data_IF_495854685127
#
_entry.id   IF_495854685127
#
_cell.length_a   1.000
_cell.length_b   1.000
_cell.length_c   1.000
_cell.angle_alpha   90.00
_cell.angle_beta   90.00
_cell.angle_gamma   90.00
#
_symmetry.space_group_name_H-M   'P 1'
#
loop_
_entity.id
_entity.type
_entity.pdbx_description
1 polymer ?
#
# COMPACT_ATOMS: atom_id res chain seq x y z
N UNK A 1 3.18 -24.64 18.77
CA UNK A 1 2.45 -24.37 17.91
C UNK A 1 1.54 -23.12 17.92
N UNK A 2 1.51 -22.21 17.18
CA UNK A 2 0.91 -20.97 16.72
C UNK A 2 -0.43 -21.09 17.04
N UNK A 3 -1.30 -20.85 18.36
CA UNK A 3 -2.52 -21.00 18.15
C UNK A 3 -3.20 -19.76 18.29
N UNK A 4 -4.32 -19.39 17.21
CA UNK A 4 -4.71 -18.07 16.50
C UNK A 4 -5.78 -18.13 18.00
N UNK A 5 -6.58 -18.71 18.05
CA UNK A 5 -7.98 -18.28 19.13
C UNK A 5 -7.46 -18.21 20.84
N UNK A 6 -6.08 -18.73 20.99
CA UNK A 6 -6.09 -18.89 22.17
C UNK A 6 -5.29 -16.94 22.14
N UNK A 7 -4.36 -16.49 21.46
CA UNK A 7 -3.43 -15.68 20.76
C UNK A 7 -4.72 -14.46 20.75
N UNK A 8 -6.05 -14.56 19.88
CA UNK A 8 -6.93 -13.36 20.33
C UNK A 8 -7.16 -13.28 21.72
N UNK A 9 -8.13 -14.16 22.21
CA UNK A 9 -8.67 -14.13 23.43
C UNK A 9 -7.61 -12.97 24.33
N UNK A 10 -6.05 -13.74 24.36
CA UNK A 10 -5.46 -13.12 25.36
C UNK A 10 -5.51 -11.46 24.92
N UNK A 11 -4.51 -11.76 23.57
CA UNK A 11 -4.55 -10.11 22.91
C UNK A 11 -5.58 -9.17 23.33
N UNK A 12 -6.86 -9.26 23.15
CA UNK A 12 -8.30 -8.78 23.30
C UNK A 12 -8.47 -8.03 24.77
N UNK A 13 -7.98 -9.64 25.35
CA UNK A 13 -8.04 -8.95 27.53
C UNK A 13 -6.89 -7.92 27.98
N UNK A 14 -5.45 -8.39 26.89
CA UNK A 14 -4.48 -7.36 27.42
C UNK A 14 -5.18 -5.89 27.38
N UNK A 15 -5.63 -5.80 25.50
CA UNK A 15 -5.54 -4.52 25.34
C UNK A 15 -7.08 -3.81 25.51
N UNK A 16 -8.10 -4.68 26.23
CA UNK A 16 -8.93 -3.59 26.82
C UNK A 16 -8.30 -3.26 28.74
N UNK A 17 -6.93 -4.08 29.07
CA UNK A 17 -6.88 -3.60 30.29
C UNK A 17 -5.74 -2.11 29.92
N UNK A 18 -5.09 -1.95 28.79
CA UNK A 18 -4.22 -1.02 28.18
C UNK A 18 -4.74 0.18 28.07
N UNK A 19 -5.95 -0.09 26.93
CA UNK A 19 -6.92 0.96 26.61
C UNK A 19 -7.65 1.37 27.34
N UNK A 20 -7.71 3.00 27.79
CA UNK A 20 -8.32 3.24 28.51
C UNK A 20 -9.23 4.52 28.18
N UNK A 21 -9.15 4.87 26.91
CA UNK A 21 -9.69 6.15 26.18
C UNK A 21 -9.90 5.66 24.55
N UNK A 22 -10.29 6.52 23.85
CA UNK A 22 -10.20 6.62 22.18
C UNK A 22 -8.84 6.42 21.73
N UNK A 23 -8.94 5.22 20.67
CA UNK A 23 -8.00 4.73 19.98
C UNK A 23 -7.87 5.20 18.67
N UNK A 24 -7.03 5.74 17.79
CA UNK A 24 -6.69 5.77 16.08
C UNK A 24 -6.05 4.88 15.75
N UNK A 25 -6.14 4.17 14.50
CA UNK A 25 -5.91 3.33 13.57
C UNK A 25 -5.95 4.04 12.01
N UNK A 26 -4.66 3.81 11.71
CA UNK A 26 -4.68 4.28 9.89
C UNK A 26 -4.98 2.83 9.50
N UNK A 27 -6.06 2.56 8.59
CA UNK A 27 -6.71 1.16 7.99
C UNK A 27 -6.43 1.31 6.38
N UNK A 28 -5.15 0.91 5.95
CA UNK A 28 -5.36 0.52 4.77
C UNK A 28 -5.84 -0.23 4.30
N UNK A 29 -6.53 -0.80 4.82
CA UNK A 29 -7.27 -2.52 4.39
C UNK A 29 -6.29 -3.72 3.99
N UNK A 30 -4.86 -3.38 4.05
CA UNK A 30 -4.01 -4.64 4.21
C UNK A 30 -4.76 -5.61 5.42
N UNK A 31 -4.06 -7.00 5.00
CA UNK A 31 -3.95 -7.93 6.28
C UNK A 31 -3.81 -7.17 7.58
N UNK A 32 -2.41 -6.79 7.45
CA UNK A 32 -2.31 -6.15 9.24
C UNK A 32 -3.13 -5.51 10.03
N UNK A 33 -3.63 -4.14 9.38
CA UNK A 33 -4.21 -3.14 9.39
C UNK A 33 -5.71 -3.93 10.00
N UNK A 34 -6.01 -4.73 8.77
CA UNK A 34 -7.47 -5.39 9.10
C UNK A 34 -7.55 -6.11 10.34
N UNK A 35 -6.70 -6.79 10.40
CA UNK A 35 -6.09 -8.16 11.79
C UNK A 35 -6.28 -7.25 13.25
N UNK A 36 -5.94 -6.13 12.96
CA UNK A 36 -4.98 -5.31 14.09
C UNK A 36 -6.35 -4.16 14.32
N UNK A 37 -7.09 -3.82 13.44
CA UNK A 37 -8.02 -3.13 13.76
C UNK A 37 -9.47 -3.89 14.07
N UNK A 38 -9.55 -5.29 13.43
CA UNK A 38 -10.51 -6.55 14.49
C UNK A 38 -10.19 -6.62 16.01
N UNK A 39 -9.08 -6.83 16.34
CA UNK A 39 -8.66 -7.41 17.71
C UNK A 39 -9.04 -6.01 18.67
N UNK A 40 -8.89 -4.64 18.06
CA UNK A 40 -9.03 -3.85 19.14
C UNK A 40 -10.60 -3.43 19.35
N UNK A 41 -10.99 -3.31 17.92
CA UNK A 41 -12.55 -3.10 17.92
C UNK A 41 -13.33 -4.37 18.87
N UNK A 42 -12.53 -5.56 19.25
CA UNK A 42 -13.27 -6.35 20.08
C UNK A 42 -13.00 -6.07 21.49
N UNK A 43 -11.92 -5.19 21.55
CA UNK A 43 -11.20 -4.73 22.72
C UNK A 43 -12.29 -3.81 22.93
N UNK A 44 -12.17 -2.26 22.69
CA UNK A 44 -12.93 -0.71 23.09
C UNK A 44 -14.29 -0.80 22.04
N UNK A 45 -14.53 -1.25 21.09
CA UNK A 45 -15.84 -1.34 20.19
C UNK A 45 -15.49 0.01 19.66
N UNK A 46 -16.68 1.37 19.92
CA UNK A 46 -16.13 2.59 19.25
C UNK A 46 -15.83 3.02 19.77
N UNK A 47 -14.79 3.30 20.28
CA UNK A 47 -14.21 3.91 20.86
C UNK A 47 -12.90 3.84 19.73
N UNK A 48 -12.62 2.62 19.09
CA UNK A 48 -11.69 3.03 18.13
C UNK A 48 -11.93 3.45 17.35
N UNK A 49 -11.03 4.50 16.90
CA UNK A 49 -11.49 5.16 15.03
C UNK A 49 -10.57 4.77 14.21
N UNK A 50 -11.02 3.98 13.24
CA UNK A 50 -10.62 3.46 12.19
C UNK A 50 -10.34 4.69 10.60
N UNK A 51 -9.44 4.88 10.55
CA UNK A 51 -9.22 6.19 9.70
C UNK A 51 -8.36 5.62 8.38
N UNK A 52 -9.49 6.29 7.24
CA UNK A 52 -8.60 5.68 6.03
C UNK A 52 -8.15 7.02 5.31
N UNK A 53 -7.08 7.57 4.58
CA UNK A 53 -7.04 8.98 4.16
C UNK A 53 -6.49 8.76 2.36
N UNK A 54 -7.58 9.09 1.78
CA UNK A 54 -7.39 8.93 0.06
C UNK A 54 -6.65 9.91 -0.17
N UNK A 55 -5.62 9.42 -0.76
CA UNK A 55 -4.32 10.77 -1.11
C UNK A 55 -4.05 10.91 -2.74
N UNK A 56 -5.29 9.96 -2.98
CA UNK A 56 -5.47 10.14 -4.82
C UNK A 56 -4.11 9.51 -5.49
N UNK A 57 -3.27 8.74 -4.24
CA UNK A 57 -1.91 7.70 -4.96
C UNK A 57 -2.23 6.52 -4.91
N UNK A 58 -3.56 6.26 -4.05
CA UNK A 58 -4.30 4.40 -4.45
C UNK A 58 -4.34 3.85 -5.47
N UNK A 59 -4.32 2.55 -5.84
CA UNK A 59 -5.10 2.05 -6.81
C UNK A 59 -6.34 2.14 -7.39
N UNK A 60 -6.51 2.10 -8.33
CA UNK A 60 -7.59 1.96 -8.84
C UNK A 60 -8.82 1.10 -8.26
N UNK A 61 -9.91 2.73 -7.97
CA UNK A 61 -10.64 2.06 -6.59
C UNK A 61 -10.64 1.45 -5.38
N UNK A 62 -9.39 1.01 -4.93
CA UNK A 62 -8.87 0.75 -3.79
C UNK A 62 -9.39 1.90 -2.29
N UNK A 63 -9.64 2.69 -2.53
CA UNK A 63 -10.45 3.71 -1.11
C UNK A 63 -11.70 3.35 -0.89
N UNK A 64 -12.29 2.88 -2.32
CA UNK A 64 -13.59 2.43 -2.53
C UNK A 64 -14.23 1.76 -1.61
N UNK A 65 -13.21 0.62 -2.24
CA UNK A 65 -12.96 -0.92 -1.38
C UNK A 65 -12.63 -0.57 -0.17
N UNK A 66 -12.02 -0.27 0.11
CA UNK A 66 -11.72 0.42 1.96
C UNK A 66 -12.74 0.44 2.55
N UNK A 67 -13.29 1.76 1.97
CA UNK A 67 -14.68 2.16 2.75
C UNK A 67 -15.23 1.28 2.66
N UNK A 68 -16.14 0.21 1.50
CA UNK A 68 -16.74 -0.97 1.77
C UNK A 68 -16.46 -1.89 2.88
N UNK A 69 -15.18 -1.92 2.92
CA UNK A 69 -14.72 -3.05 4.04
C UNK A 69 -14.92 -2.66 5.40
N UNK A 70 -14.58 -1.22 5.47
CA UNK A 70 -15.06 -0.75 7.46
C UNK A 70 -16.49 -0.40 7.22
N UNK A 71 -17.06 -0.56 6.41
CA UNK A 71 -18.66 -0.18 6.51
C UNK A 71 -18.82 -1.91 6.78
N UNK A 72 -18.63 -3.35 6.30
CA UNK A 72 -18.63 -4.25 5.87
C UNK A 72 -18.36 -4.75 7.70
N UNK A 73 -17.39 -3.84 8.06
CA UNK A 73 -16.52 -4.18 9.86
C UNK A 73 -17.35 -3.98 10.40
N UNK A 74 -18.75 -2.84 10.34
CA UNK A 74 -19.15 -2.38 11.09
C UNK A 74 -18.34 -1.23 12.32
N UNK A 75 -17.40 -0.90 11.55
CA UNK A 75 -16.21 0.11 12.20
C UNK A 75 -16.97 1.61 12.65
N UNK A 76 -16.56 2.21 13.59
CA UNK A 76 -16.73 3.94 13.85
C UNK A 76 -15.45 4.21 13.09
N UNK A 77 -15.38 4.62 11.92
CA UNK A 77 -14.61 5.28 10.69
C UNK A 77 -14.71 6.39 10.39
N UNK A 78 -13.33 7.04 10.40
CA UNK A 78 -13.59 8.26 8.94
C UNK A 78 -12.69 7.98 7.75
N UNK A 79 -13.57 8.32 6.74
CA UNK A 79 -12.97 8.35 5.45
C UNK A 79 -12.66 10.19 4.82
N UNK A 80 -11.32 9.99 4.99
CA UNK A 80 -10.63 11.11 4.37
C UNK A 80 -10.50 11.69 3.07
N UNK A 81 -11.00 12.13 2.36
CA UNK A 81 -10.35 12.70 0.80
C UNK A 81 -9.17 13.89 0.83
N UNK A 82 -8.38 13.70 1.05
CA UNK A 82 -7.06 14.31 0.89
C UNK A 82 -6.58 14.47 -0.45
N UNK A 83 -6.98 14.15 -1.67
CA UNK A 83 -6.21 13.82 -2.81
C UNK A 83 -6.00 15.43 -3.32
N UNK A 84 -6.84 16.06 -3.44
CA UNK A 84 -6.50 17.33 -3.78
C UNK A 84 -4.96 18.39 -2.97
N UNK A 85 -5.36 17.72 -1.89
CA UNK A 85 -4.07 18.63 -1.04
C UNK A 85 -3.09 17.71 -1.32
N UNK A 86 -2.80 16.33 -1.20
CA UNK A 86 -1.35 16.04 -1.76
C UNK A 86 -0.96 16.31 -3.27
N UNK A 87 -2.19 15.80 -4.46
CA UNK A 87 -1.61 16.79 -5.62
C UNK A 87 -0.78 18.04 -5.71
N UNK A 88 -1.79 18.92 -4.56
CA UNK A 88 -0.83 20.40 -4.20
C UNK A 88 0.10 19.98 -3.96
N UNK A 89 0.16 19.66 -2.74
CA UNK A 89 1.75 19.11 -2.01
C UNK A 89 2.72 18.91 -2.93
N UNK A 90 2.56 17.63 -3.76
CA UNK A 90 3.68 16.77 -5.10
C UNK A 90 3.82 18.26 -5.88
N UNK A 91 3.12 18.62 -6.88
CA UNK A 91 3.42 19.52 -7.93
C UNK A 91 4.60 20.23 -8.02
N UNK A 92 5.44 19.66 -9.18
CA UNK A 92 6.46 20.30 -9.91
C UNK A 92 7.70 19.81 -8.85
N UNK A 93 7.35 18.54 -8.18
CA UNK A 93 8.04 17.87 -6.85
C UNK A 93 8.78 16.22 -7.59
N UNK A 94 9.91 16.33 -8.53
CA UNK A 94 10.61 15.37 -8.91
C UNK A 94 11.08 14.48 -8.56
N UNK A 95 11.66 14.37 -7.19
CA UNK A 95 12.66 13.90 -6.48
C UNK A 95 12.37 12.72 -5.65
N UNK A 96 12.31 11.41 -5.42
CA UNK A 96 11.83 10.06 -5.08
C UNK A 96 11.24 11.07 -3.25
N UNK A 97 12.82 11.13 -2.90
CA UNK A 97 12.72 11.13 -1.20
C UNK A 97 12.24 12.55 -1.27
N UNK A 98 11.79 13.48 -1.68
CA UNK A 98 10.79 14.94 -1.07
C UNK A 98 9.90 14.22 -1.66
N UNK A 99 9.07 13.65 -2.60
CA UNK A 99 7.91 12.81 -2.32
C UNK A 99 7.44 12.01 -1.53
N UNK A 100 8.28 11.21 -0.90
CA UNK A 100 8.30 10.43 -0.16
C UNK A 100 8.21 11.17 1.37
N UNK A 101 9.10 12.19 1.59
CA UNK A 101 8.89 12.99 2.87
C UNK A 101 7.81 13.82 3.10
N UNK A 102 7.05 14.41 1.71
CA UNK A 102 5.64 15.21 2.00
C UNK A 102 5.08 14.58 2.10
N UNK A 103 4.74 13.54 1.25
CA UNK A 103 3.51 12.56 1.83
C UNK A 103 3.35 12.18 3.10
N UNK A 104 4.84 11.93 3.62
CA UNK A 104 4.82 11.68 5.12
C UNK A 104 3.97 12.15 6.26
N UNK A 105 4.70 13.74 5.48
CA UNK A 105 4.29 14.84 6.46
C UNK A 105 2.59 15.09 6.49
N UNK A 106 2.46 15.26 5.38
CA UNK A 106 0.88 14.90 4.96
C UNK A 106 0.38 13.63 6.14
N UNK A 107 0.75 13.21 5.95
CA UNK A 107 -0.21 11.57 7.06
C UNK A 107 -0.36 12.21 8.25
N UNK A 108 0.68 12.56 9.05
CA UNK A 108 1.13 12.54 10.08
C UNK A 108 0.30 14.43 10.48
N UNK A 109 0.24 15.46 9.83
CA UNK A 109 -0.69 16.79 9.96
C UNK A 109 -1.99 15.69 10.15
N UNK A 110 -2.74 15.23 8.75
CA UNK A 110 -3.91 14.70 9.15
C UNK A 110 -4.74 14.13 10.03
N UNK A 111 -3.52 12.84 10.41
CA UNK A 111 -4.08 12.13 12.05
C UNK A 111 -3.96 12.77 13.14
N UNK A 112 -2.78 13.88 12.93
CA UNK A 112 -2.96 14.77 14.23
C UNK A 112 -3.94 15.57 14.77
N UNK A 113 -4.21 16.14 13.39
CA UNK A 113 -5.91 16.88 13.46
C UNK A 113 -6.91 15.94 13.77
N UNK A 114 -6.92 14.53 13.01
CA UNK A 114 -8.16 13.85 13.51
C UNK A 114 -7.92 13.71 15.39
N UNK A 115 -6.86 12.99 15.78
CA UNK A 115 -6.43 12.88 16.98
C UNK A 115 -6.96 14.06 17.99
N UNK A 116 -6.78 15.36 17.57
CA UNK A 116 -7.29 16.41 18.12
C UNK A 116 -8.48 16.66 18.49
N UNK A 117 -9.48 16.46 17.09
CA UNK A 117 -10.88 16.58 17.38
C UNK A 117 -11.43 15.50 17.67
N UNK A 118 -10.91 14.51 18.05
CA UNK A 118 -11.78 13.04 18.92
C UNK A 118 -10.82 13.34 19.97
N UNK A 119 -9.71 13.60 20.30
CA UNK A 119 -9.64 13.69 21.91
C UNK A 119 -8.98 12.39 21.94
N UNK A 120 -7.69 11.88 21.18
CA UNK A 120 -6.94 10.17 21.07
C UNK A 120 -6.21 10.51 21.61
N UNK A 121 -6.11 9.24 22.96
CA UNK A 121 -4.87 8.86 23.54
C UNK A 121 -3.74 8.11 22.92
N UNK A 122 -4.48 7.18 21.60
CA UNK A 122 -3.89 6.13 21.46
C UNK A 122 -3.52 5.75 20.04
N UNK A 123 -2.66 5.58 19.37
CA UNK A 123 -2.72 5.10 17.94
C UNK A 123 -2.20 3.75 18.06
N UNK A 124 -2.55 3.63 17.35
CA UNK A 124 -2.57 1.29 16.89
C UNK A 124 -2.00 1.67 15.87
N UNK A 125 -0.77 0.81 15.62
CA UNK A 125 0.02 0.31 14.45
C UNK A 125 0.23 -0.99 13.98
N UNK A 126 -0.35 -1.04 12.83
CA UNK A 126 -0.33 -2.87 12.30
C UNK A 126 1.19 -3.15 12.41
N UNK A 127 2.43 -3.23 13.04
CA UNK A 127 3.48 -3.41 13.05
C UNK A 127 3.28 -5.16 13.30
N UNK A 128 4.66 -5.39 13.07
CA UNK A 128 4.92 -7.03 13.07
C UNK A 128 6.31 -7.21 12.20
N UNK A 129 6.58 -8.94 13.27
CA UNK A 129 8.08 -8.99 13.64
C UNK A 129 9.15 -8.58 12.72
N UNK A 130 8.74 -8.57 11.57
CA UNK A 130 9.84 -8.49 10.65
C UNK A 130 10.11 -6.76 10.71
N UNK A 131 9.01 -6.04 10.54
CA UNK A 131 8.77 -4.90 10.15
C UNK A 131 10.32 -3.72 11.47
N UNK A 132 10.11 -4.45 13.10
CA UNK A 132 10.73 -3.84 13.55
C UNK A 132 12.21 -4.58 13.72
N UNK A 133 12.25 -5.96 13.09
CA UNK A 133 13.87 -6.76 13.20
C UNK A 133 14.87 -5.67 12.07
N UNK A 134 14.16 -5.47 10.66
CA UNK A 134 14.65 -4.79 9.77
C UNK A 134 15.01 -3.37 10.06
N UNK A 135 14.25 -2.74 10.62
CA UNK A 135 14.30 -1.60 10.87
C UNK A 135 15.34 -1.27 12.45
N UNK A 136 16.55 -2.47 12.66
CA UNK A 136 17.45 -2.54 13.65
C UNK A 136 17.13 -2.06 14.92
N UNK A 137 16.02 -2.12 15.30
CA UNK A 137 15.99 -1.56 16.87
C UNK A 137 15.81 -2.95 17.99
N UNK A 138 16.98 -2.87 18.86
CA UNK A 138 16.96 -3.04 20.26
C UNK A 138 16.15 -2.70 21.30
N UNK A 139 15.78 -1.37 21.16
CA UNK A 139 14.41 -0.72 22.05
C UNK A 139 13.99 -0.17 21.18
N UNK A 140 12.62 -0.55 22.39
CA UNK A 140 11.05 0.63 22.12
C UNK A 140 11.36 1.68 22.02
N UNK A 141 12.46 2.14 21.34
CA UNK A 141 12.22 4.19 21.75
C UNK A 141 12.73 4.77 20.49
N UNK A 142 13.05 3.20 19.94
CA UNK A 142 13.56 3.81 18.25
C UNK A 142 12.92 3.37 16.94
N UNK A 143 11.86 3.70 16.70
CA UNK A 143 11.20 3.69 15.78
C UNK A 143 11.51 4.54 14.79
N UNK A 144 12.81 4.20 13.77
CA UNK A 144 13.20 4.72 12.53
C UNK A 144 12.63 4.20 11.30
N UNK A 145 11.71 4.74 10.73
CA UNK A 145 11.50 5.58 9.68
C UNK A 145 11.11 5.39 8.62
N UNK A 146 11.63 3.59 8.48
CA UNK A 146 11.70 3.01 6.21
C UNK A 146 10.17 2.69 6.25
N UNK A 147 9.36 2.05 7.43
CA UNK A 147 8.47 1.24 6.83
C UNK A 147 6.91 2.02 7.27
N UNK A 148 7.04 2.80 8.07
CA UNK A 148 6.33 4.06 8.46
C UNK A 148 6.44 5.14 7.65
N UNK A 149 4.98 5.67 6.95
CA UNK A 149 5.41 6.86 6.26
C UNK A 149 5.45 7.73 7.41
N UNK A 150 6.69 8.31 7.09
CA UNK A 150 7.30 9.28 7.50
C UNK A 150 7.02 9.16 9.62
N UNK A 151 8.45 8.61 10.45
CA UNK A 151 8.62 9.07 11.21
C UNK A 151 7.94 9.61 12.10
N UNK A 152 7.06 9.06 13.29
CA UNK A 152 6.26 9.45 14.24
C UNK A 152 6.71 10.94 15.07
N UNK A 153 6.06 12.19 15.10
CA UNK A 153 7.24 13.61 15.73
C UNK A 153 6.99 13.33 16.64
N UNK A 154 8.70 13.65 17.00
CA UNK A 154 8.87 13.29 18.51
C UNK A 154 8.16 13.75 20.00
N UNK A 155 7.41 14.46 19.11
CA UNK A 155 6.29 15.51 20.39
C UNK A 155 5.23 15.09 20.07
N UNK A 156 4.74 13.79 19.56
CA UNK A 156 3.52 13.19 19.06
C UNK A 156 3.06 13.02 21.11
N UNK A 157 1.63 13.15 21.13
CA UNK A 157 1.55 12.75 22.72
C UNK A 157 0.71 11.19 23.01
N UNK A 158 0.46 10.86 21.70
CA UNK A 158 -0.29 9.59 21.48
C UNK A 158 0.92 8.23 22.32
N UNK A 159 0.05 7.18 23.05
CA UNK A 159 0.62 6.43 23.26
C UNK A 159 0.38 5.30 22.21
N UNK A 160 1.82 4.49 22.28
CA UNK A 160 1.77 3.63 21.19
C UNK A 160 0.88 2.15 21.04
N UNK A 161 0.30 1.27 20.67
CA UNK A 161 -0.59 0.51 20.71
C UNK A 161 0.03 -0.71 19.54
N UNK A 162 0.67 -1.52 19.11
CA UNK A 162 1.12 -2.79 18.94
C UNK A 162 0.90 -4.61 18.71
N UNK A 163 -0.31 -4.57 18.64
CA UNK A 163 -1.05 -5.77 19.01
C UNK A 163 -0.23 -7.18 18.45
N UNK A 164 0.25 -6.74 17.26
CA UNK A 164 0.45 -7.68 16.01
C UNK A 164 2.11 -7.44 16.32
N UNK A 165 2.81 -7.03 17.11
CA UNK A 165 3.98 -6.36 17.02
C UNK A 165 5.27 -7.80 16.92
N UNK A 166 4.89 -9.10 17.61
CA UNK A 166 5.43 -10.33 18.05
C UNK A 166 5.49 -11.39 17.22
N UNK A 167 4.33 -11.12 15.89
CA UNK A 167 3.81 -11.97 14.61
C UNK A 167 4.59 -11.81 13.56
N UNK A 168 4.54 -13.07 12.59
CA UNK A 168 5.06 -12.80 11.73
C UNK A 168 3.92 -13.45 10.33
N UNK A 169 4.34 -12.85 9.61
CA UNK A 169 3.28 -12.54 8.44
C UNK A 169 2.19 -14.02 8.16
N UNK A 170 2.49 -15.00 8.31
CA UNK A 170 1.57 -16.46 8.16
C UNK A 170 1.20 -16.41 9.51
N UNK A 171 1.72 -16.02 10.80
CA UNK A 171 0.58 -16.03 11.97
C UNK A 171 -0.38 -15.04 12.02
N UNK A 172 -0.01 -14.06 11.32
CA UNK A 172 -0.48 -12.76 11.17
C UNK A 172 -2.41 -13.46 10.14
N UNK A 173 -2.06 -14.32 9.04
CA UNK A 173 -2.97 -14.60 8.36
C UNK A 173 -3.91 -16.28 9.10
N UNK A 174 -3.16 -16.57 10.54
CA UNK A 174 -3.88 -17.38 10.89
C UNK A 174 -5.24 -16.73 11.96
N UNK A 175 -4.46 -15.96 12.25
CA UNK A 175 -5.38 -14.95 13.10
C UNK A 175 -6.76 -14.17 12.16
N UNK A 176 -6.31 -14.05 10.85
CA UNK A 176 -7.51 -13.26 10.20
C UNK A 176 -8.17 -14.30 9.84
N UNK A 177 -7.51 -15.20 9.56
CA UNK A 177 -8.64 -16.89 9.37
C UNK A 177 -9.64 -17.07 10.22
N UNK A 178 -9.41 -16.93 11.89
CA UNK A 178 -9.64 -17.33 13.21
C UNK A 178 -11.07 -16.18 12.80
N UNK A 179 -10.53 -14.67 12.92
CA UNK A 179 -11.71 -13.90 12.74
C UNK A 179 -12.08 -14.01 11.99
N UNK A 180 -11.94 -15.02 10.49
CA UNK A 180 -13.35 -14.98 9.52
C UNK A 180 -13.25 -13.36 8.36
N UNK A 181 -12.31 -13.14 8.94
CA UNK A 181 -11.97 -11.76 8.17
C UNK A 181 -11.73 -11.83 6.40
N UNK A 182 -12.52 -11.52 5.51
CA UNK A 182 -11.80 -11.25 4.06
C UNK A 182 -11.12 -10.36 3.58
N UNK A 183 -9.77 -11.50 4.21
CA UNK A 183 -8.77 -10.25 3.69
C UNK A 183 -8.26 -10.69 2.10
N UNK A 184 -8.34 -9.60 1.04
CA UNK A 184 -7.23 -10.08 -0.05
C UNK A 184 -6.38 -10.46 0.35
N UNK A 185 -5.41 -11.49 -0.14
CA UNK A 185 -3.70 -11.36 -0.55
C UNK A 185 -3.15 -10.61 -1.17
N UNK A 186 -3.72 -9.13 -1.27
CA UNK A 186 -2.84 -8.05 -2.16
C UNK A 186 -1.29 -8.35 -2.12
N UNK A 187 -0.99 -7.97 -3.32
CA UNK A 187 0.49 -7.54 -3.35
C UNK A 187 1.04 -6.08 -2.28
N UNK A 188 2.30 -6.54 -2.00
CA UNK A 188 2.61 -5.82 -1.10
C UNK A 188 2.16 -3.80 -2.12
N UNK A 189 2.10 -3.10 -1.78
CA UNK A 189 1.41 -1.60 -1.82
C UNK A 189 3.10 -0.77 -1.07
N UNK A 190 3.93 0.42 -1.72
CA UNK A 190 4.67 1.26 -1.18
C UNK A 190 3.78 2.32 -0.70
N UNK A 191 4.46 2.59 0.68
CA UNK A 191 3.39 4.18 1.59
C UNK A 191 3.35 5.11 0.95
N UNK A 192 4.42 5.73 0.05
CA UNK A 192 3.82 6.97 -0.86
C UNK A 192 3.15 6.56 -2.18
N UNK A 193 2.21 5.45 -1.93
CA UNK A 193 1.45 4.84 -3.50
C UNK A 193 2.28 4.77 -4.40
N UNK A 194 0.95 5.36 -5.60
CA UNK A 194 1.59 5.33 -6.97
C UNK A 194 2.60 6.79 -7.25
N UNK A 195 2.98 7.85 -6.42
CA UNK A 195 3.27 8.87 -6.54
C UNK A 195 4.85 8.16 -6.96
N UNK A 196 5.43 7.23 -6.56
CA UNK A 196 6.99 6.72 -6.31
C UNK A 196 7.05 5.45 -7.56
N UNK A 197 5.89 5.39 -8.43
CA UNK A 197 5.71 4.65 -9.67
C UNK A 197 5.27 5.47 -10.66
N UNK A 198 5.23 6.84 -10.38
CA UNK A 198 5.26 7.91 -11.42
C UNK A 198 6.45 8.84 -11.61
N UNK A 199 7.63 8.18 -12.45
CA UNK A 199 8.46 8.96 -12.62
C UNK A 199 8.62 10.26 -12.59
N UNK A 200 9.22 11.51 -12.08
CA UNK A 200 9.55 13.03 -12.52
C UNK A 200 8.24 13.36 -11.45
N UNK A 201 7.72 14.28 -12.53
CA UNK A 201 6.57 14.82 -12.12
C UNK A 201 5.13 14.14 -11.91
N UNK A 202 4.35 14.02 -10.84
CA UNK A 202 2.72 13.54 -10.71
C UNK A 202 1.78 14.30 -10.39
N UNK A 203 1.15 14.17 -11.96
CA UNK A 203 0.29 15.06 -11.80
C UNK A 203 -1.61 13.81 -11.71
N UNK A 204 -2.75 14.75 -11.64
CA UNK A 204 -3.53 14.09 -11.67
C UNK A 204 -3.83 13.07 -12.84
N UNK A 205 -3.81 13.76 -14.11
CA UNK A 205 -3.46 12.72 -15.47
C UNK A 205 -2.90 11.98 -15.45
N UNK A 206 -1.38 12.41 -14.71
CA UNK A 206 -0.46 11.02 -14.74
C UNK A 206 -1.02 10.20 -13.63
N UNK A 207 -1.39 10.40 -12.32
CA UNK A 207 -2.00 9.10 -11.92
C UNK A 207 -2.77 7.97 -12.19
N UNK A 208 -4.31 8.79 -12.89
CA UNK A 208 -5.08 8.18 -13.72
C UNK A 208 -4.57 7.72 -14.91
N UNK A 209 -3.83 7.66 -15.46
CA UNK A 209 -2.71 6.65 -16.42
C UNK A 209 -2.15 5.75 -15.74
N UNK A 210 -1.59 5.69 -15.11
CA UNK A 210 -0.45 4.78 -14.03
C UNK A 210 -1.99 3.90 -13.30
N UNK A 211 -2.99 4.62 -13.13
CA UNK A 211 -3.90 3.54 -12.22
C UNK A 211 -4.91 2.84 -13.28
N UNK A 212 -4.83 2.92 -14.70
CA UNK A 212 -5.41 2.09 -15.33
C UNK A 212 -4.25 1.10 -16.02
N UNK A 213 -3.20 1.79 -16.07
CA UNK A 213 -2.19 0.70 -16.60
C UNK A 213 -1.83 -0.83 -15.88
N UNK A 214 -1.59 -0.26 -14.20
CA UNK A 214 -1.52 -0.86 -13.11
C UNK A 214 -2.93 -2.11 -12.75
N UNK A 215 -3.99 -1.78 -13.17
CA UNK A 215 -5.36 -2.86 -12.75
C UNK A 215 -5.24 -3.27 -14.14
N UNK A 216 -4.53 -3.14 -15.59
CA UNK A 216 -4.39 -3.64 -16.50
C UNK A 216 -3.36 -4.92 -16.22
N UNK A 217 -2.54 -4.62 -15.75
CA UNK A 217 -1.09 -5.56 -15.27
C UNK A 217 -1.28 -6.48 -14.37
N UNK A 218 -2.24 -6.01 -13.48
CA UNK A 218 -2.67 -6.95 -12.37
C UNK A 218 -3.75 -7.65 -12.70
N UNK A 219 -4.55 -7.64 -13.48
CA UNK A 219 -5.95 -8.38 -14.25
C UNK A 219 -5.35 -8.84 -15.41
N UNK A 220 -4.04 -9.23 -15.81
CA UNK A 220 -4.16 -10.33 -16.86
C UNK A 220 -2.71 -11.05 -16.27
N UNK A 221 -2.48 -10.84 -15.28
CA UNK A 221 -1.30 -11.55 -14.43
C UNK A 221 -2.13 -12.63 -13.45
N UNK A 222 -3.13 -11.78 -12.58
CA UNK A 222 -3.95 -12.66 -11.89
C UNK A 222 -5.02 -13.50 -12.68
N UNK A 223 -5.38 -13.28 -14.07
CA UNK A 223 -6.32 -14.44 -14.88
C UNK A 223 -5.15 -15.81 -15.28
N UNK A 224 -4.18 -14.97 -15.07
CA UNK A 224 -2.81 -15.96 -15.86
C UNK A 224 -2.57 -17.16 -14.92
N UNK A 225 -2.88 -16.55 -13.38
CA UNK A 225 -2.26 -17.63 -12.16
C UNK A 225 -3.15 -18.32 -12.10
N UNK A 226 -4.45 -17.43 -12.23
CA UNK A 226 -6.13 -18.74 -11.91
C UNK A 226 -5.69 -19.90 -12.92
N UNK A 227 -5.94 -19.24 -13.93
CA UNK A 227 -5.77 -20.54 -15.44
C UNK A 227 -4.13 -21.43 -15.43
N UNK A 228 -3.41 -21.66 -14.37
CA UNK A 228 -2.38 -22.40 -14.12
C UNK A 228 -1.83 -21.61 -15.14
N UNK A 229 -1.49 -20.91 -16.13
CA UNK A 229 -0.16 -20.15 -17.12
C UNK A 229 0.43 -19.84 -16.54
N UNK A 230 0.87 -19.25 -15.36
CA UNK A 230 1.99 -19.54 -14.71
C UNK A 230 1.54 -18.94 -13.01
N UNK A 231 3.06 -19.32 -12.69
CA UNK A 231 2.96 -18.63 -11.29
C UNK A 231 3.11 -17.03 -10.54
N UNK A 232 2.01 -17.41 -9.37
CA UNK A 232 1.83 -15.93 -8.65
C UNK A 232 3.33 -15.09 -8.50
N UNK A 233 3.60 -13.97 -9.13
CA UNK A 233 4.68 -13.14 -8.42
C UNK A 233 4.05 -12.62 -7.25
N UNK A 234 5.30 -12.25 -6.69
CA UNK A 234 4.93 -12.08 -5.62
C UNK A 234 4.70 -10.25 -5.34
N UNK A 235 5.34 -9.30 -6.34
CA UNK A 235 4.96 -8.05 -6.72
C UNK A 235 4.78 -7.75 -8.51
N UNK A 236 3.92 -7.11 -8.54
CA UNK A 236 3.34 -7.14 -10.44
C UNK A 236 2.97 -5.69 -10.37
N UNK A 237 3.39 -4.39 -11.34
CA UNK A 237 2.47 -3.47 -11.37
C UNK A 237 3.18 -2.88 -12.69
N UNK A 238 2.46 -1.26 -13.30
CA UNK A 238 3.14 -0.65 -13.75
C UNK A 238 3.97 0.74 -13.16
N UNK A 239 4.98 0.97 -14.11
CA UNK A 239 5.46 2.34 -13.78
C UNK A 239 5.64 3.43 -15.17
N UNK A 240 5.28 4.42 -15.08
CA UNK A 240 4.88 5.75 -15.69
C UNK A 240 6.34 6.03 -16.12
N UNK A 241 7.18 6.16 -17.24
CA UNK A 241 8.59 6.99 -17.32
C UNK A 241 8.27 8.52 -17.40
N UNK A 242 9.61 8.83 -17.42
CA UNK A 242 9.15 10.40 -17.13
C UNK A 242 10.08 10.68 -19.04
N UNK A 243 9.55 10.35 -19.96
CA UNK A 243 10.22 10.45 -21.68
C UNK A 243 8.88 9.68 -22.53
N UNK A 244 9.04 10.60 -23.47
CA UNK A 244 8.02 10.55 -24.46
C UNK A 244 9.05 9.53 -25.80
N UNK A 245 8.34 8.27 -26.25
CA UNK A 245 8.76 7.92 -27.44
C UNK A 245 7.76 8.25 -28.35
N UNK A 246 8.25 7.78 -29.64
CA UNK A 246 7.39 8.01 -30.96
C UNK A 246 7.01 6.86 -31.37
N UNK A 247 5.41 7.34 -31.54
CA UNK A 247 4.47 6.18 -31.82
C UNK A 247 3.57 6.39 -32.92
N UNK A 248 2.42 5.69 -33.71
CA UNK A 248 1.85 5.76 -34.62
C UNK A 248 0.39 5.70 -34.63
N UNK A 249 0.13 6.72 -34.74
CA UNK A 249 -2.02 6.72 -34.83
C UNK A 249 -2.49 7.36 -35.98
N UNK A 250 -2.84 6.25 -36.57
CA UNK A 250 -3.13 6.51 -37.76
C UNK A 250 -2.20 6.44 -38.98
N UNK A 251 -2.18 7.74 -40.12
CA UNK A 251 -1.23 7.98 -40.73
C UNK A 251 -0.24 8.92 -40.01
N UNK A 252 -0.03 9.88 -38.60
CA UNK A 252 0.46 10.31 -37.85
C UNK A 252 1.58 9.86 -37.49
N UNK A 253 2.78 10.90 -37.13
CA UNK A 253 3.31 10.21 -36.00
C UNK A 253 3.15 11.80 -35.15
N UNK A 254 3.30 10.34 -33.73
CA UNK A 254 2.85 11.06 -32.37
C UNK A 254 4.14 10.91 -31.50
N UNK A 255 3.98 11.54 -30.20
CA UNK A 255 5.21 11.53 -29.10
C UNK A 255 4.27 11.36 -27.86
N UNK A 256 4.13 9.93 -27.52
CA UNK A 256 3.52 9.42 -26.07
C UNK A 256 4.13 9.12 -24.93
N UNK A 257 3.60 8.58 -23.87
CA UNK A 257 4.23 8.51 -22.29
C UNK A 257 4.67 7.28 -22.92
N UNK A 258 5.81 6.28 -22.18
CA UNK A 258 6.09 5.09 -22.09
C UNK A 258 5.94 4.44 -20.93
N UNK A 259 5.34 3.35 -20.41
CA UNK A 259 5.07 2.22 -19.90
C UNK A 259 5.77 1.39 -19.51
N UNK A 260 6.34 1.10 -17.80
CA UNK A 260 7.36 0.17 -18.12
C UNK A 260 6.43 -1.10 -17.02
N UNK A 261 6.43 -2.43 -17.54
CA UNK A 261 5.99 -3.37 -16.25
C UNK A 261 6.73 -3.84 -15.73
N UNK A 262 7.00 -4.50 -14.08
CA UNK A 262 7.25 -4.69 -13.37
C UNK A 262 7.20 -5.75 -12.98
N UNK A 263 7.62 -7.02 -12.91
CA UNK A 263 7.07 -8.24 -12.25
C UNK A 263 7.74 -9.35 -11.81
N UNK A 264 8.09 -9.61 -9.94
CA UNK A 264 8.73 -9.96 -9.20
C UNK A 264 8.80 -11.04 -8.22
N UNK A 265 9.48 -12.08 -8.42
CA UNK A 265 9.19 -13.15 -7.48
C UNK A 265 10.55 -13.20 -6.24
N UNK A 266 10.01 -13.09 -5.19
CA UNK A 266 10.62 -12.76 -4.02
C UNK A 266 10.12 -13.60 -2.66
N UNK A 267 10.98 -14.19 -1.84
CA UNK A 267 10.66 -14.91 -0.73
C UNK A 267 10.59 -13.65 0.87
N UNK A 268 12.05 -12.80 0.74
CA UNK A 268 12.34 -12.19 1.64
C UNK A 268 12.00 -10.51 1.42
N UNK A 269 11.76 -10.31 0.05
CA UNK A 269 12.02 -8.75 -0.41
C UNK A 269 13.77 -8.71 -0.20
N UNK A 270 14.31 -8.72 0.08
CA UNK A 270 16.00 -8.50 0.48
C UNK A 270 16.38 -9.15 -0.78
N UNK A 271 15.79 -10.18 -1.67
CA UNK A 271 16.67 -10.04 -3.45
C UNK A 271 15.32 -10.65 -3.67
N UNK A 272 15.47 -9.95 -5.51
CA UNK A 272 14.13 -10.83 -6.18
C UNK A 272 14.39 -11.09 -7.49
N UNK A 273 13.86 -11.75 -8.35
CA UNK A 273 14.22 -11.94 -9.75
C UNK A 273 13.05 -11.81 -10.60
N UNK A 274 13.01 -10.88 -11.45
CA UNK A 274 11.77 -10.88 -12.60
C UNK A 274 10.74 -11.88 -12.67
N UNK A 275 9.72 -11.81 -12.86
CA UNK A 275 9.01 -13.03 -13.11
C UNK A 275 9.26 -13.46 -14.65
N UNK A 276 9.29 -14.78 -15.01
CA UNK A 276 8.99 -15.03 -16.76
C UNK A 276 7.65 -14.82 -17.08
N UNK A 277 7.14 -13.86 -17.35
CA UNK A 277 6.04 -13.51 -17.72
C UNK A 277 5.79 -14.12 -19.13
N UNK A 278 4.92 -15.21 -19.56
CA UNK A 278 4.72 -15.90 -20.47
C UNK A 278 4.06 -14.69 -22.32
N UNK A 279 5.29 -14.67 -23.11
CA UNK A 279 4.95 -13.68 -23.62
C UNK A 279 3.25 -13.31 -24.71
N UNK A 280 2.41 -14.09 -24.55
CA UNK A 280 1.24 -14.44 -24.86
C UNK A 280 0.30 -13.33 -23.39
N UNK A 281 0.66 -13.45 -22.60
CA UNK A 281 0.09 -12.31 -21.45
C UNK A 281 1.18 -11.11 -21.94
N UNK A 282 2.19 -11.05 -22.03
CA UNK A 282 2.96 -9.50 -22.26
C UNK A 282 2.78 -8.77 -23.29
N UNK A 283 2.24 -9.64 -24.70
CA UNK A 283 1.09 -8.87 -25.32
C UNK A 283 -0.08 -8.96 -25.02
N UNK A 284 -0.90 -9.36 -24.60
CA UNK A 284 -2.60 -8.95 -23.79
C UNK A 284 -2.00 -7.34 -23.14
N UNK A 285 -1.41 -7.57 -22.11
CA UNK A 285 -1.06 -6.41 -21.20
C UNK A 285 -0.68 -5.21 -22.24
N UNK A 286 0.54 -5.80 -22.67
CA UNK A 286 0.79 -4.42 -23.95
C UNK A 286 -0.69 -3.77 -24.76
N UNK A 287 -1.29 -4.73 -25.29
CA UNK A 287 -2.51 -4.54 -26.71
C UNK A 287 -3.44 -3.72 -25.87
N UNK A 288 -3.81 -4.72 -24.34
CA UNK A 288 -4.81 -3.94 -23.81
C UNK A 288 -4.66 -2.46 -23.03
N UNK A 289 -3.30 -2.08 -22.48
CA UNK A 289 -2.65 -0.56 -22.39
C UNK A 289 -2.84 0.02 -23.08
N UNK A 290 -2.11 0.06 -24.51
CA UNK A 290 -2.18 0.86 -25.67
C UNK A 290 -3.38 1.01 -26.35
N UNK A 291 -4.52 0.05 -26.31
CA UNK A 291 -5.92 0.35 -26.42
C UNK A 291 -6.54 1.25 -25.41
N UNK A 292 -6.27 0.97 -24.20
CA UNK A 292 -7.11 1.96 -23.42
C UNK A 292 -6.81 3.42 -22.53
N UNK A 293 -5.17 3.24 -23.11
CA UNK A 293 -4.18 4.75 -22.93
C UNK A 293 -4.30 5.28 -24.39
N UNK A 294 -4.76 5.36 -25.55
CA UNK A 294 -5.01 5.60 -26.48
C UNK A 294 -4.59 6.83 -26.57
N UNK A 295 -3.30 7.49 -27.13
CA UNK A 295 -3.59 9.07 -27.79
C UNK A 295 -2.08 9.52 -26.09
N UNK A 296 -1.98 8.73 -25.07
CA UNK A 296 -1.43 8.80 -23.98
C UNK A 296 -0.08 7.81 -23.97
N UNK A 297 -0.30 6.77 -24.24
CA UNK A 297 0.81 5.80 -23.54
C UNK A 297 0.66 4.82 -25.58
N UNK A 298 1.72 4.72 -25.97
CA UNK A 298 1.82 3.83 -27.42
C UNK A 298 3.37 3.42 -27.55
N UNK A 299 3.91 3.16 -26.08
CA UNK A 299 4.75 1.77 -25.57
C UNK A 299 4.67 0.90 -24.83
N UNK A 300 4.79 -0.23 -24.36
CA UNK A 300 5.12 -0.73 -23.17
C UNK A 300 6.41 -1.71 -23.27
N UNK A 301 6.99 -1.53 -22.29
CA UNK A 301 8.35 -2.51 -22.44
C UNK A 301 8.41 -3.20 -21.02
N UNK A 302 9.05 -4.02 -20.41
CA UNK A 302 9.10 -5.25 -19.21
C UNK A 302 10.96 -4.91 -19.14
N UNK A 303 10.61 -4.75 -17.40
CA UNK A 303 11.91 -4.46 -16.70
C UNK A 303 12.34 -5.85 -16.64
N UNK A 304 13.54 -6.50 -17.18
CA UNK A 304 13.63 -8.19 -16.50
C UNK A 304 15.11 -8.07 -15.88
N UNK A 305 15.58 -7.06 -14.78
CA UNK A 305 16.52 -6.48 -13.82
C UNK A 305 16.31 -7.61 -12.42
N UNK A 306 17.11 -7.67 -12.02
CA UNK A 306 16.86 -8.66 -10.83
C UNK A 306 17.49 -7.24 -9.93
N UNK A 307 17.21 -7.84 -8.47
CA UNK A 307 17.64 -7.08 -7.47
C UNK A 307 18.53 -8.36 -6.11
N UNK A 308 19.75 -7.70 -6.11
CA UNK A 308 20.01 -7.05 -7.00
C UNK A 308 20.73 -7.24 -8.53
N UNK A 309 21.40 -6.07 -9.15
CA UNK A 309 21.81 -4.42 -9.06
C UNK A 309 20.80 -3.49 -8.58
N UNK A 310 19.11 -4.11 -9.19
CA UNK A 310 18.13 -2.87 -9.53
C UNK A 310 17.40 -2.96 -7.99
N UNK A 311 16.30 -2.26 -7.80
CA UNK A 311 15.08 -2.89 -6.75
C UNK A 311 14.21 -2.86 -6.75
N UNK A 312 13.23 -3.27 -5.96
CA UNK A 312 12.05 -3.57 -6.84
C UNK A 312 10.82 -2.41 -6.95
N UNK A 313 10.86 -1.19 -6.27
CA UNK A 313 10.27 -0.06 -6.81
C UNK A 313 11.76 0.74 -7.44
N UNK A 314 11.20 1.72 -8.33
CA UNK A 314 12.19 2.41 -9.60
C UNK A 314 12.45 4.02 -8.66
N UNK A 315 11.56 4.48 -8.06
CA UNK A 315 11.73 5.44 -7.06
C UNK A 315 11.81 5.16 -5.67
#
# INVERSE_FOLDING_TARGET
>A
MFKADEFIRETVEQLKKEIKGKALIAFSGGVDSTVCTALINKAIGKELIATHVDTGYMRKNESQEVKKLMEKMNLNFRYIDASKDFYKALKGVTDPEKKRKIIGEKFIRIFEKVADEENIEYLVQGTIAPDWIESGGESRDTIKSHHNVGGLPEDMKLKLVEPLRDLYKDEVRKVARELKLEVSERQPFPGPGLAVRILGESSPDRVKTIQEASAIVEEEIDNAVEKGIMEKPWQYFAILLPIKSVGVHGDRRVYSEVIAVRSVASIDAMTCSYSLIPHDVLDRISTRITNKLKDIVYRVVYDITHKPPGTVEWE
#
